data_IF_580310025358
#
_entry.id   IF_580310025358
#
_cell.length_a   1.000
_cell.length_b   1.000
_cell.length_c   1.000
_cell.angle_alpha   90.00
_cell.angle_beta   90.00
_cell.angle_gamma   90.00
#
_symmetry.space_group_name_H-M   'P 1'
#
loop_
_entity.id
_entity.type
_entity.pdbx_description
1 polymer ?
#
# COMPACT_ATOMS: atom_id res chain seq x y z
N UNK A 1 -34.10 25.62 12.45
CA UNK A 1 -33.93 24.39 12.02
C UNK A 1 -35.47 23.75 11.34
N UNK A 2 -34.83 23.06 9.68
CA UNK A 2 -35.55 22.61 8.76
C UNK A 2 -36.73 21.64 9.28
N UNK A 3 -38.19 21.47 9.05
CA UNK A 3 -38.59 20.14 9.58
C UNK A 3 -38.02 19.10 8.79
N UNK A 4 -38.00 17.90 9.14
CA UNK A 4 -37.57 17.20 8.73
C UNK A 4 -38.71 15.75 8.09
N UNK A 5 -38.47 15.07 7.36
CA UNK A 5 -39.14 13.58 6.78
C UNK A 5 -38.22 12.25 7.20
N UNK A 6 -39.14 11.10 6.64
CA UNK A 6 -37.93 9.81 6.85
C UNK A 6 -37.95 10.12 5.19
N UNK A 7 -36.63 9.49 4.64
CA UNK A 7 -36.44 9.27 3.32
C UNK A 7 -36.68 7.83 2.68
N UNK A 8 -37.64 6.70 3.91
CA UNK A 8 -37.76 5.63 3.41
C UNK A 8 -36.84 4.85 3.14
N UNK A 9 -35.59 5.20 3.43
CA UNK A 9 -33.96 4.57 3.53
C UNK A 9 -33.68 4.02 4.29
N UNK A 10 -33.34 3.34 5.09
CA UNK A 10 -33.17 2.84 6.27
C UNK A 10 -31.82 3.79 6.61
N UNK A 11 -30.75 3.79 6.19
CA UNK A 11 -29.35 4.16 6.09
C UNK A 11 -29.41 5.16 5.91
N UNK A 12 -30.53 6.07 5.36
CA UNK A 12 -30.47 7.61 5.46
C UNK A 12 -30.76 8.14 6.49
N UNK A 13 -32.55 7.50 6.77
CA UNK A 13 -32.74 7.87 8.32
C UNK A 13 -33.66 9.71 7.50
N UNK A 14 -34.03 9.89 8.24
CA UNK A 14 -34.38 11.79 7.89
C UNK A 14 -33.43 12.76 7.10
N UNK A 15 -34.26 13.22 6.47
CA UNK A 15 -34.01 14.08 5.39
C UNK A 15 -34.71 15.34 5.52
N UNK A 16 -34.19 16.52 5.05
CA UNK A 16 -34.90 17.74 5.21
C UNK A 16 -36.32 17.46 4.16
N UNK A 17 -37.34 18.47 4.77
CA UNK A 17 -39.09 18.13 4.74
C UNK A 17 -39.23 18.50 3.04
N UNK A 18 -38.48 19.38 2.74
CA UNK A 18 -38.35 19.72 1.30
C UNK A 18 -37.59 19.53 0.69
N UNK A 19 -36.72 18.24 0.45
CA UNK A 19 -36.06 17.13 -0.56
C UNK A 19 -36.92 16.22 -0.60
N UNK A 20 -36.11 15.17 -1.85
CA UNK A 20 -37.15 14.83 -2.46
C UNK A 20 -36.71 12.89 -2.20
N UNK A 21 -36.61 12.13 -1.94
CA UNK A 21 -36.37 10.69 -2.46
C UNK A 21 -36.65 10.48 -3.49
N UNK A 22 -35.92 10.09 -4.84
CA UNK A 22 -36.19 9.86 -5.74
C UNK A 22 -34.99 8.59 -6.42
N UNK A 23 -35.75 7.46 -7.24
CA UNK A 23 -35.26 6.82 -6.89
C UNK A 23 -34.29 6.78 -8.73
N UNK A 24 -33.16 5.91 -8.55
CA UNK A 24 -32.17 6.23 -9.81
C UNK A 24 -32.59 6.29 -11.31
N UNK A 25 -33.57 5.70 -11.15
CA UNK A 25 -33.85 5.08 -12.92
C UNK A 25 -34.69 6.57 -13.53
N UNK A 26 -35.52 7.52 -12.55
CA UNK A 26 -35.86 8.85 -13.23
C UNK A 26 -34.88 9.66 -13.09
N UNK A 27 -34.03 9.78 -12.33
CA UNK A 27 -33.00 10.40 -12.25
C UNK A 27 -31.76 10.61 -13.64
N UNK A 28 -30.99 9.55 -14.18
CA UNK A 28 -30.40 9.46 -15.29
C UNK A 28 -30.60 8.25 -16.22
N UNK A 29 -30.53 8.12 -17.27
CA UNK A 29 -30.22 7.08 -18.42
C UNK A 29 -29.15 6.19 -18.01
N UNK A 30 -29.26 5.09 -18.48
CA UNK A 30 -28.39 4.19 -18.34
C UNK A 30 -27.99 3.33 -18.83
N UNK A 31 -26.91 3.21 -19.14
CA UNK A 31 -26.03 2.40 -20.65
C UNK A 31 -24.61 1.98 -20.35
N UNK A 32 -23.90 0.46 -21.44
CA UNK A 32 -22.65 0.23 -20.55
C UNK A 32 -21.85 0.84 -21.86
N UNK A 33 -20.85 0.42 -21.56
CA UNK A 33 -19.55 0.66 -22.79
C UNK A 33 -19.53 -0.06 -23.58
N UNK A 34 -18.59 -0.31 -24.55
CA UNK A 34 -18.57 -1.24 -25.81
C UNK A 34 -17.26 -1.51 -25.96
N UNK A 35 -16.20 -0.84 -25.48
CA UNK A 35 -14.48 -1.55 -25.84
C UNK A 35 -14.51 -2.32 -24.82
N UNK A 36 -12.76 -3.01 -25.03
CA UNK A 36 -12.57 -3.90 -24.44
C UNK A 36 -10.91 -3.57 -24.23
N UNK A 37 -10.47 -3.80 -23.02
CA UNK A 37 -9.41 -3.32 -22.32
C UNK A 37 -8.11 -3.58 -23.50
N UNK A 38 -8.44 -4.47 -24.56
CA UNK A 38 -7.40 -4.50 -25.82
C UNK A 38 -6.94 -3.29 -26.53
N UNK A 39 -8.24 -2.63 -26.11
CA UNK A 39 -7.96 -0.90 -27.37
C UNK A 39 -7.68 0.15 -26.64
N UNK A 40 -6.90 -0.53 -25.10
CA UNK A 40 -6.13 0.61 -24.79
C UNK A 40 -4.77 0.81 -25.31
N UNK A 41 -4.68 2.16 -25.80
CA UNK A 41 -3.42 2.60 -26.27
C UNK A 41 -2.75 4.16 -25.28
N UNK A 42 -1.44 3.34 -24.71
CA UNK A 42 -0.91 4.33 -24.18
C UNK A 42 -0.86 6.26 -24.80
N UNK A 43 -0.67 6.21 -25.94
CA UNK A 43 -0.36 7.05 -26.84
C UNK A 43 -1.96 7.84 -27.21
N UNK A 44 -2.95 6.90 -26.73
CA UNK A 44 -4.45 7.26 -27.55
C UNK A 44 -4.69 8.49 -27.28
N UNK A 45 -5.89 9.27 -28.18
CA UNK A 45 -6.31 10.47 -28.24
C UNK A 45 -7.27 10.48 -27.69
N UNK A 46 -8.30 9.48 -26.61
CA UNK A 46 -9.32 9.96 -26.11
C UNK A 46 -9.30 9.33 -24.65
N UNK A 47 -9.71 10.10 -23.79
CA UNK A 47 -9.78 9.21 -22.05
C UNK A 47 -10.27 7.82 -22.55
N UNK A 48 -9.99 6.55 -21.94
CA UNK A 48 -10.63 5.31 -21.78
C UNK A 48 -10.97 5.05 -20.93
N UNK A 49 -12.28 5.02 -20.15
CA UNK A 49 -12.68 4.76 -18.92
C UNK A 49 -12.82 3.08 -18.66
N UNK A 50 -12.01 2.49 -17.80
CA UNK A 50 -12.20 1.17 -17.54
C UNK A 50 -12.69 0.91 -15.99
N UNK A 51 -12.51 -0.51 -15.45
CA UNK A 51 -12.39 -0.53 -14.38
C UNK A 51 -11.96 0.05 -13.18
N UNK A 52 -10.77 0.23 -13.16
CA UNK A 52 -9.84 1.26 -12.48
C UNK A 52 -10.12 2.19 -11.98
N UNK A 53 -9.73 3.23 -10.75
CA UNK A 53 -9.39 4.71 -10.98
C UNK A 53 -8.64 4.76 -11.90
N UNK A 54 -7.57 4.25 -12.48
CA UNK A 54 -6.56 4.98 -13.46
C UNK A 54 -7.56 4.97 -14.84
N UNK A 55 -7.27 6.32 -15.49
CA UNK A 55 -8.17 6.32 -16.54
C UNK A 55 -6.87 5.89 -17.66
N UNK A 56 -7.41 5.27 -18.41
CA UNK A 56 -6.07 5.07 -19.47
C UNK A 56 -6.56 6.07 -20.81
N UNK A 57 -6.46 5.58 -22.26
CA UNK A 57 -6.40 6.30 -23.15
C UNK A 57 -6.54 5.29 -24.41
N UNK A 58 -7.12 5.91 -25.48
CA UNK A 58 -7.48 5.12 -26.64
C UNK A 58 -8.05 5.68 -27.97
N UNK A 59 -7.80 5.40 -29.55
CA UNK A 59 -7.72 5.74 -30.22
C UNK A 59 -8.95 6.18 -31.11
N UNK A 60 -10.32 5.74 -30.45
CA UNK A 60 -11.57 5.78 -30.62
C UNK A 60 -12.48 6.82 -29.48
N UNK A 61 -13.06 7.22 -29.54
CA UNK A 61 -14.47 7.11 -28.68
C UNK A 61 -15.87 6.73 -28.99
N UNK A 62 -16.79 6.47 -27.95
CA UNK A 62 -17.55 6.11 -28.18
C UNK A 62 -19.04 6.96 -27.46
N UNK A 63 -18.82 7.57 -26.79
CA UNK A 63 -19.72 8.64 -26.42
C UNK A 63 -19.14 10.50 -26.18
N UNK A 64 -19.72 11.22 -26.60
CA UNK A 64 -20.00 12.64 -26.61
C UNK A 64 -20.87 13.37 -25.50
N UNK A 65 -20.36 14.10 -24.52
CA UNK A 65 -21.07 15.06 -23.52
C UNK A 65 -21.17 13.98 -22.15
N UNK A 66 -21.38 14.84 -20.90
CA UNK A 66 -21.12 14.76 -19.68
C UNK A 66 -21.70 12.82 -19.45
N UNK A 67 -21.43 12.64 -18.40
CA UNK A 67 -21.33 11.08 -17.90
C UNK A 67 -20.77 11.22 -16.62
N UNK A 68 -21.93 10.18 -15.57
CA UNK A 68 -20.78 9.67 -14.75
C UNK A 68 -20.47 8.30 -14.83
N UNK A 69 -19.71 7.46 -14.92
CA UNK A 69 -18.74 5.94 -14.96
C UNK A 69 -18.85 5.46 -13.50
N UNK A 70 -19.24 4.01 -13.77
CA UNK A 70 -19.27 3.63 -12.74
C UNK A 70 -18.89 1.89 -12.82
N UNK A 71 -17.38 1.72 -12.17
CA UNK A 71 -17.12 0.14 -12.44
C UNK A 71 -18.10 -0.70 -11.99
N UNK A 72 -18.57 -1.71 -12.88
CA UNK A 72 -19.96 -2.80 -13.25
C UNK A 72 -19.28 -4.21 -12.14
N UNK A 73 -18.14 -4.47 -12.11
CA UNK A 73 -17.67 -5.68 -12.09
C UNK A 73 -16.24 -5.81 -11.50
N UNK A 74 -15.99 -6.34 -10.52
CA UNK A 74 -14.55 -6.49 -9.88
C UNK A 74 -14.20 -6.02 -9.00
N UNK A 75 -12.87 -5.93 -8.49
CA UNK A 75 -12.79 -5.02 -7.26
C UNK A 75 -13.24 -3.91 -7.06
N UNK A 76 -13.37 -2.99 -8.05
CA UNK A 76 -13.80 -1.61 -8.62
C UNK A 76 -15.54 -1.84 -8.43
N UNK A 77 -15.95 -2.73 -8.45
CA UNK A 77 -17.86 -2.59 -8.62
C UNK A 77 -18.57 -2.13 -7.45
N UNK A 78 -19.54 -0.84 -8.47
CA UNK A 78 -20.11 0.49 -7.39
C UNK A 78 -18.82 1.08 -6.53
N UNK A 79 -17.88 1.25 -6.22
CA UNK A 79 -16.57 1.77 -5.77
C UNK A 79 -16.00 3.10 -6.70
N UNK A 80 -15.80 2.28 -7.67
CA UNK A 80 -14.78 3.24 -8.56
C UNK A 80 -16.08 4.63 -9.70
N UNK A 81 -15.49 5.39 -9.62
CA UNK A 81 -16.28 6.57 -10.51
C UNK A 81 -15.86 7.83 -10.80
N UNK A 82 -15.92 8.24 -11.91
CA UNK A 82 -15.30 9.11 -12.47
C UNK A 82 -16.63 9.84 -13.11
N UNK A 83 -16.31 11.32 -13.70
CA UNK A 83 -17.14 12.27 -14.27
C UNK A 83 -16.62 12.35 -15.12
N UNK A 84 -16.82 12.65 -16.35
CA UNK A 84 -16.32 12.24 -17.79
C UNK A 84 -17.24 13.74 -18.59
N UNK A 85 -16.36 14.36 -19.27
CA UNK A 85 -17.33 15.64 -20.17
C UNK A 85 -16.43 15.54 -21.65
N UNK A 86 -17.25 15.53 -22.74
CA UNK A 86 -16.65 15.30 -24.49
C UNK A 86 -16.71 14.16 -24.71
N UNK A 87 -15.31 14.26 -25.67
CA UNK A 87 -15.51 12.25 -26.24
C UNK A 87 -14.42 12.20 -25.31
N UNK A 88 -14.81 10.67 -25.42
CA UNK A 88 -14.11 9.51 -24.60
C UNK A 88 -14.75 8.35 -24.58
N UNK A 89 -14.20 7.06 -24.57
CA UNK A 89 -14.44 5.96 -24.97
C UNK A 89 -14.88 5.05 -23.28
N UNK A 90 -15.58 3.94 -23.23
CA UNK A 90 -16.19 3.23 -22.07
C UNK A 90 -15.81 1.96 -22.37
N UNK A 91 -15.38 1.16 -21.26
CA UNK A 91 -15.48 -0.32 -20.90
C UNK A 91 -16.38 -1.02 -21.40
N UNK A 92 -16.85 -2.14 -21.83
CA UNK A 92 -18.27 -3.12 -21.86
C UNK A 92 -18.03 -3.53 -20.27
N UNK A 93 -17.88 -2.96 -19.54
CA UNK A 93 -17.99 -3.79 -17.80
C UNK A 93 -18.09 -2.65 -16.69
N UNK A 94 -18.50 -1.11 -17.50
CA UNK A 94 -18.81 -0.12 -16.51
C UNK A 94 -19.98 0.33 -17.28
N UNK A 95 -20.83 1.03 -16.31
CA UNK A 95 -22.34 1.24 -16.54
C UNK A 95 -21.96 3.09 -16.46
N UNK A 96 -22.41 3.66 -18.07
CA UNK A 96 -22.63 5.19 -17.94
C UNK A 96 -23.55 5.52 -17.76
N UNK A 97 -23.71 6.48 -16.97
CA UNK A 97 -25.12 7.44 -16.29
C UNK A 97 -25.28 8.57 -17.11
N UNK A 98 -26.21 9.26 -18.10
CA UNK A 98 -26.44 10.32 -18.25
C UNK A 98 -27.60 10.67 -18.97
N UNK A 99 -27.98 12.05 -19.41
CA UNK A 99 -29.41 12.67 -19.46
C UNK A 99 -30.13 12.87 -18.09
N UNK A 100 -28.93 13.66 -17.32
CA UNK A 100 -29.06 13.93 -16.14
C UNK A 100 -30.37 15.00 -15.30
N UNK A 101 -31.63 14.25 -14.66
CA UNK A 101 -32.75 15.45 -14.46
C UNK A 101 -32.69 15.37 -12.66
N UNK A 102 -33.29 16.50 -12.18
CA UNK A 102 -33.65 16.68 -10.83
C UNK A 102 -32.09 17.51 -10.04
N UNK A 103 -31.01 16.05 -10.43
CA UNK A 103 -29.51 16.62 -9.83
C UNK A 103 -28.43 16.86 -10.72
N UNK A 104 -27.62 17.87 -10.14
CA UNK A 104 -26.39 17.97 -10.70
C UNK A 104 -25.29 16.75 -10.83
N UNK A 105 -25.04 16.26 -11.88
CA UNK A 105 -24.15 15.38 -12.02
C UNK A 105 -22.93 15.35 -10.56
N UNK A 106 -22.14 16.67 -10.68
CA UNK A 106 -21.34 16.53 -9.36
C UNK A 106 -21.59 16.36 -8.09
N UNK A 107 -22.93 16.72 -7.47
CA UNK A 107 -23.47 16.25 -6.83
C UNK A 107 -23.88 14.70 -6.38
N UNK A 108 -24.51 14.45 -7.66
CA UNK A 108 -24.77 13.01 -7.86
C UNK A 108 -23.33 12.46 -7.83
N UNK A 109 -22.46 12.13 -8.33
CA UNK A 109 -21.21 11.73 -8.05
C UNK A 109 -20.49 11.91 -6.53
N UNK A 110 -20.55 12.75 -5.83
CA UNK A 110 -20.51 12.55 -4.58
C UNK A 110 -21.77 11.77 -3.62
N UNK A 111 -22.98 11.50 -4.49
CA UNK A 111 -23.52 10.72 -3.64
C UNK A 111 -23.32 9.58 -3.88
N UNK A 112 -23.54 8.92 -5.00
CA UNK A 112 -23.13 7.71 -5.34
C UNK A 112 -21.72 6.99 -4.89
N UNK A 113 -20.48 7.79 -4.74
CA UNK A 113 -19.23 7.45 -4.25
C UNK A 113 -19.28 7.00 -2.66
N UNK A 114 -20.16 7.98 -2.24
CA UNK A 114 -20.02 7.49 -0.51
C UNK A 114 -21.32 6.40 -0.22
N UNK A 115 -22.20 6.08 -0.86
CA UNK A 115 -23.64 5.79 -0.38
C UNK A 115 -23.21 4.90 -1.44
N UNK A 116 -23.19 4.50 -2.54
CA UNK A 116 -23.83 2.90 -3.19
C UNK A 116 -22.62 2.12 -2.58
N UNK A 117 -21.72 1.73 -2.14
CA UNK A 117 -21.15 0.65 -1.71
C UNK A 117 -21.78 -0.07 -0.49
N UNK A 118 -22.59 0.82 0.45
CA UNK A 118 -23.94 0.68 0.72
C UNK A 118 -24.90 -0.62 0.17
N UNK A 119 -25.25 -0.46 -0.76
CA UNK A 119 -26.23 -1.24 -1.47
C UNK A 119 -25.55 -2.69 -1.90
N UNK A 120 -23.98 -2.47 -2.14
CA UNK A 120 -23.51 -3.72 -2.41
C UNK A 120 -23.17 -4.48 -1.47
N UNK A 121 -23.01 -4.23 -0.10
CA UNK A 121 -22.77 -4.61 1.21
C UNK A 121 -24.02 -5.40 1.62
N UNK A 122 -25.31 -4.90 1.24
CA UNK A 122 -26.47 -5.30 1.84
C UNK A 122 -27.00 -6.20 0.95
N UNK A 123 -26.74 -6.36 -0.26
CA UNK A 123 -27.40 -6.87 -1.57
C UNK A 123 -26.58 -8.15 -2.08
N UNK A 124 -25.08 -8.47 -1.37
CA UNK A 124 -24.50 -9.20 -2.64
C UNK A 124 -24.62 -10.64 -1.89
N UNK A 125 -25.46 -11.70 -2.47
CA UNK A 125 -24.94 -13.33 -1.81
C UNK A 125 -23.63 -13.19 -2.05
N UNK A 126 -22.52 -13.86 -1.61
CA UNK A 126 -21.05 -13.75 -1.63
C UNK A 126 -20.71 -14.92 -2.74
N UNK A 127 -20.74 -14.24 -3.82
CA UNK A 127 -20.24 -14.10 -5.49
C UNK A 127 -18.89 -13.76 -5.01
N UNK A 128 -17.92 -14.92 -5.83
CA UNK A 128 -16.40 -14.85 -5.47
C UNK A 128 -15.75 -13.62 -6.66
N UNK A 129 -16.90 -13.03 -7.54
CA UNK A 129 -16.37 -11.68 -8.13
C UNK A 129 -17.58 -10.89 -7.38
N UNK A 130 -17.51 -9.70 -7.12
CA UNK A 130 -17.94 -8.48 -6.58
C UNK A 130 -18.67 -7.62 -8.00
N UNK A 131 -20.09 -8.05 -8.09
CA UNK A 131 -20.71 -7.65 -9.41
C UNK A 131 -21.88 -6.59 -9.46
N UNK A 132 -22.19 -5.27 -9.97
CA UNK A 132 -23.18 -4.64 -9.62
C UNK A 132 -24.45 -5.14 -10.54
N UNK A 133 -25.69 -5.00 -10.42
CA UNK A 133 -26.33 -5.68 -11.41
C UNK A 133 -27.63 -4.55 -11.44
N UNK A 134 -28.11 -4.66 -12.87
CA UNK A 134 -28.96 -3.29 -13.16
C UNK A 134 -30.20 -2.87 -11.93
N UNK A 135 -31.08 -4.08 -11.64
CA UNK A 135 -31.61 -3.00 -10.65
C UNK A 135 -31.32 -2.53 -9.33
N UNK A 136 -30.24 -2.66 -9.10
CA UNK A 136 -29.49 -2.18 -7.75
C UNK A 136 -29.14 -0.62 -8.24
N UNK A 137 -29.10 0.09 -9.68
CA UNK A 137 -28.93 0.99 -9.82
C UNK A 137 -29.87 1.32 -10.01
N UNK A 138 -30.76 1.15 -10.62
CA UNK A 138 -32.16 1.74 -11.10
C UNK A 138 -33.67 1.81 -9.61
N UNK A 139 -32.73 0.91 -8.73
CA UNK A 139 -33.73 1.56 -7.31
C UNK A 139 -33.20 2.29 -6.31
N UNK A 140 -31.60 2.11 -6.90
CA UNK A 140 -31.06 3.31 -5.49
C UNK A 140 -31.62 4.25 -5.72
N UNK A 141 -32.11 4.93 -4.24
CA UNK A 141 -32.74 6.10 -4.18
C UNK A 141 -31.69 7.22 -3.64
N UNK A 142 -31.93 8.17 -4.14
CA UNK A 142 -30.79 9.68 -4.11
C UNK A 142 -32.04 10.73 -3.14
N UNK A 143 -31.52 11.42 -2.36
CA UNK A 143 -32.17 12.41 -2.01
C UNK A 143 -32.09 13.71 -2.73
N UNK A 144 -32.56 13.98 -3.46
CA UNK A 144 -32.30 15.47 -4.24
C UNK A 144 -32.80 16.47 -3.18
N UNK A 145 -32.32 17.43 -3.09
CA UNK A 145 -32.15 18.85 -3.21
C UNK A 145 -32.74 19.82 -3.74
N UNK A 146 -33.43 21.24 -3.89
CA UNK A 146 -33.93 21.87 -4.64
C UNK A 146 -32.84 22.65 -5.43
N UNK A 147 -32.54 22.96 -6.33
CA UNK A 147 -31.63 23.38 -7.52
C UNK A 147 -30.09 24.36 -7.08
N UNK A 148 -30.77 25.36 -6.32
CA UNK A 148 -30.25 26.58 -5.61
C UNK A 148 -29.31 25.59 -4.30
N UNK A 149 -29.98 25.09 -3.46
CA UNK A 149 -29.01 24.19 -2.85
C UNK A 149 -27.27 22.93 -3.17
N UNK A 150 -28.34 22.62 -4.57
CA UNK A 150 -27.57 21.51 -4.96
C UNK A 150 -25.97 22.58 -5.51
N UNK A 151 -26.16 23.39 -5.61
CA UNK A 151 -24.73 24.24 -6.09
C UNK A 151 -24.27 25.13 -4.98
N UNK A 152 -24.62 25.57 -3.66
CA UNK A 152 -24.29 25.70 -2.64
C UNK A 152 -23.50 24.62 -2.14
N UNK A 153 -23.74 23.35 -1.80
CA UNK A 153 -23.52 22.18 -1.25
C UNK A 153 -22.31 21.68 -2.26
N UNK A 154 -22.48 21.67 -3.73
CA UNK A 154 -21.34 21.07 -4.37
C UNK A 154 -20.04 22.19 -4.24
N UNK A 155 -20.19 23.59 -4.09
CA UNK A 155 -18.99 24.57 -3.58
C UNK A 155 -18.76 24.25 -2.24
N UNK A 156 -19.52 24.15 -1.38
CA UNK A 156 -18.71 23.66 0.11
C UNK A 156 -17.96 22.64 -0.05
N UNK A 157 -18.45 21.14 -0.72
CA UNK A 157 -18.21 20.03 -0.91
C UNK A 157 -16.40 20.08 -1.56
N UNK A 158 -16.54 20.88 -2.61
CA UNK A 158 -15.37 20.83 -3.25
C UNK A 158 -14.45 21.59 -2.51
N UNK A 159 -14.81 23.00 -1.82
CA UNK A 159 -14.04 23.63 -1.05
C UNK A 159 -12.99 22.44 0.14
N UNK A 160 -13.99 21.88 0.83
CA UNK A 160 -13.74 21.03 2.12
C UNK A 160 -12.75 19.74 2.00
N UNK A 161 -13.49 19.14 0.68
CA UNK A 161 -12.37 18.21 -0.21
C UNK A 161 -11.40 18.55 -0.50
N UNK A 162 -11.24 19.17 -1.15
CA UNK A 162 -9.70 20.16 -1.54
C UNK A 162 -9.08 20.36 -0.40
N UNK A 163 -9.44 20.74 0.50
CA UNK A 163 -8.98 21.02 1.82
C UNK A 163 -8.08 20.26 2.85
N UNK A 164 -8.96 18.91 2.81
CA UNK A 164 -8.98 17.40 3.21
C UNK A 164 -7.61 17.06 2.42
N UNK A 165 -8.15 16.41 0.82
CA UNK A 165 -7.18 16.18 0.60
C UNK A 165 -5.55 16.47 0.04
N UNK A 166 -5.41 17.75 0.45
CA UNK A 166 -4.56 18.79 0.78
C UNK A 166 -3.85 18.50 1.73
N UNK A 167 -4.13 18.08 3.20
CA UNK A 167 -3.42 17.80 4.24
C UNK A 167 -3.65 16.74 4.11
N UNK A 168 -3.90 15.09 3.46
CA UNK A 168 -3.52 14.06 3.20
C UNK A 168 -2.40 13.90 2.87
N UNK A 169 -2.18 14.38 1.63
CA UNK A 169 -1.14 14.76 0.54
C UNK A 169 -0.08 14.89 1.35
N UNK A 170 -0.02 16.16 2.50
CA UNK A 170 1.05 16.72 3.10
C UNK A 170 1.41 16.03 3.96
N UNK A 171 1.22 14.92 4.60
CA UNK A 171 0.84 13.91 5.62
C UNK A 171 1.70 13.19 4.98
N UNK A 172 1.07 12.47 3.94
CA UNK A 172 1.94 11.60 2.87
C UNK A 172 3.34 11.40 2.68
N UNK A 173 3.37 12.90 2.24
CA UNK A 173 4.77 13.36 1.52
C UNK A 173 5.66 13.63 3.00
N UNK A 174 5.24 13.84 4.09
CA UNK A 174 6.02 13.44 5.25
C UNK A 174 6.54 11.92 5.45
N UNK A 175 5.27 11.08 5.73
CA UNK A 175 5.96 9.87 5.87
C UNK A 175 6.91 9.28 4.51
N UNK A 176 7.40 9.78 3.38
CA UNK A 176 8.23 9.33 2.48
C UNK A 176 9.62 10.58 3.08
N UNK A 177 9.18 11.02 3.51
CA UNK A 177 10.29 11.54 4.20
C UNK A 177 11.09 11.22 5.34
N UNK A 178 10.18 10.95 6.23
CA UNK A 178 10.63 9.93 7.29
C UNK A 178 11.74 8.38 6.95
N UNK A 179 10.80 8.17 6.09
CA UNK A 179 11.27 6.59 5.46
C UNK A 179 12.65 7.21 4.71
N UNK A 180 12.65 7.96 3.82
CA UNK A 180 13.73 8.39 3.39
C UNK A 180 15.22 8.28 4.78
N UNK A 181 14.41 9.74 5.41
CA UNK A 181 15.51 9.74 6.76
C UNK A 181 15.87 8.47 7.59
N UNK A 182 15.12 7.42 7.88
CA UNK A 182 15.39 6.52 8.52
C UNK A 182 16.27 5.54 7.55
N UNK A 183 16.12 5.53 6.41
CA UNK A 183 16.93 5.16 5.20
C UNK A 183 18.90 5.53 5.46
N UNK A 184 18.14 6.95 5.29
CA UNK A 184 20.13 7.82 5.43
C UNK A 184 20.64 7.82 6.85
N UNK A 185 19.81 7.71 8.03
CA UNK A 185 20.26 7.54 8.86
C UNK A 185 21.36 6.05 9.32
N UNK A 186 20.66 5.09 8.54
CA UNK A 186 20.74 3.83 9.31
C UNK A 186 22.29 3.69 8.18
N UNK A 187 22.16 4.20 7.29
CA UNK A 187 23.49 4.06 6.01
C UNK A 187 24.62 4.86 6.87
N UNK A 188 24.15 5.90 7.04
CA UNK A 188 25.16 6.81 7.91
C UNK A 188 26.65 6.00 9.30
N UNK A 189 25.36 5.57 9.60
CA UNK A 189 26.13 5.30 10.90
C UNK A 189 26.29 3.73 11.16
N UNK A 190 26.04 2.83 9.74
CA UNK A 190 26.50 1.89 9.67
C UNK A 190 28.13 1.99 8.67
N UNK A 191 28.21 2.63 8.79
CA UNK A 191 29.10 3.29 7.37
C UNK A 191 30.41 4.03 8.18
N UNK A 192 29.60 5.33 8.87
CA UNK A 192 30.61 5.97 9.39
C UNK A 192 30.76 6.21 10.51
N UNK A 193 29.92 5.53 11.51
CA UNK A 193 29.71 5.43 13.10
C UNK A 193 28.80 6.32 13.84
N UNK A 194 28.85 6.60 14.89
CA UNK A 194 27.68 7.19 16.01
C UNK A 194 29.01 9.04 15.60
N UNK A 195 30.27 9.39 15.75
CA UNK A 195 31.01 10.10 15.98
C UNK A 195 31.50 10.65 14.78
N UNK A 196 30.71 11.95 13.70
CA UNK A 196 31.10 12.35 12.59
C UNK A 196 32.10 13.22 12.85
N UNK A 197 32.88 13.40 14.10
CA UNK A 197 34.09 14.43 13.96
C UNK A 197 35.35 13.16 14.34
N UNK A 198 35.49 12.30 13.75
CA UNK A 198 36.57 11.10 14.01
C UNK A 198 37.14 11.59 12.71
N UNK A 199 38.58 10.97 12.02
CA UNK A 199 39.36 11.78 10.60
C UNK A 199 38.49 10.07 9.97
N UNK A 200 37.93 10.22 8.86
CA UNK A 200 38.00 9.52 7.41
C UNK A 200 38.98 8.79 6.79
N UNK A 201 39.03 7.20 6.48
CA UNK A 201 39.48 6.84 5.25
C UNK A 201 39.23 6.29 4.21
N UNK A 202 39.59 6.11 3.49
CA UNK A 202 39.08 5.32 1.78
C UNK A 202 39.19 3.95 2.44
N UNK A 203 37.93 3.57 2.63
CA UNK A 203 37.57 1.82 2.63
C UNK A 203 38.69 0.98 1.89
N UNK A 204 38.66 1.56 0.89
CA UNK A 204 39.24 0.26 -0.86
C UNK A 204 38.19 -0.04 -1.61
N UNK A 205 37.08 -0.47 -0.61
CA UNK A 205 35.92 -0.83 -1.58
C UNK A 205 34.93 0.06 -2.00
N UNK A 206 34.51 0.07 -3.05
CA UNK A 206 33.68 1.38 -4.26
C UNK A 206 32.62 1.39 -3.58
N UNK A 207 31.41 0.89 -2.95
CA UNK A 207 30.27 0.29 -2.59
C UNK A 207 30.24 1.05 -1.03
N UNK A 208 31.75 0.88 -0.36
CA UNK A 208 31.68 1.62 0.79
C UNK A 208 31.89 3.01 1.19
N UNK A 209 32.92 3.05 0.10
CA UNK A 209 33.49 4.23 0.32
C UNK A 209 34.01 4.92 1.33
N UNK A 210 34.26 6.07 2.13
CA UNK A 210 35.25 6.15 3.53
C UNK A 210 34.18 5.29 4.80
N UNK A 211 35.32 5.22 5.80
CA UNK A 211 34.95 4.78 6.85
C UNK A 211 35.68 5.61 7.90
N UNK A 212 35.38 5.24 9.05
CA UNK A 212 36.28 6.15 10.32
C UNK A 212 37.78 5.18 10.11
N UNK A 213 39.05 6.05 10.47
CA UNK A 213 39.96 5.85 10.29
C UNK A 213 40.07 4.53 11.20
N UNK A 214 39.70 4.29 12.41
CA UNK A 214 39.64 2.95 13.29
C UNK A 214 39.41 1.66 12.99
N UNK A 215 38.60 2.13 11.79
CA UNK A 215 37.66 0.93 11.26
C UNK A 215 38.80 0.07 10.27
N UNK A 216 38.04 -1.17 9.95
CA UNK A 216 39.16 -1.91 8.85
C UNK A 216 37.84 -2.45 7.75
N UNK A 217 38.35 -3.29 7.04
CA UNK A 217 37.29 -3.69 6.07
C UNK A 217 37.29 -5.35 6.15
N UNK A 218 35.88 -5.98 6.15
CA UNK A 218 36.60 -7.71 6.46
C UNK A 218 35.38 -8.05 5.69
N UNK A 219 36.25 -9.31 5.10
CA UNK A 219 34.87 -9.99 4.22
C UNK A 219 34.17 -11.01 5.01
N UNK A 220 32.66 -10.77 4.81
CA UNK A 220 31.51 -11.75 5.55
C UNK A 220 31.76 -13.30 5.65
N UNK A 221 32.60 -13.79 4.77
CA UNK A 221 33.05 -15.34 5.05
C UNK A 221 34.00 -15.45 6.80
N UNK A 222 34.16 -14.02 6.87
CA UNK A 222 35.07 -14.57 8.51
C UNK A 222 33.99 -14.24 9.51
N UNK A 223 33.38 -13.25 8.69
CA UNK A 223 32.29 -12.91 10.54
C UNK A 223 30.84 -14.58 10.39
N UNK A 224 30.67 -14.79 8.85
CA UNK A 224 29.27 -15.57 9.35
C UNK A 224 30.01 -17.02 8.98
N UNK A 225 29.28 -18.09 9.44
CA UNK A 225 28.72 -19.67 8.92
C UNK A 225 27.61 -20.14 9.13
N UNK A 226 27.77 -20.70 7.68
CA UNK A 226 26.07 -21.37 7.37
C UNK A 226 26.05 -22.63 8.14
N UNK A 227 24.52 -22.36 8.76
CA UNK A 227 24.09 -23.49 9.48
C UNK A 227 23.16 -24.77 8.95
N UNK A 228 24.02 -25.66 8.78
CA UNK A 228 23.77 -26.93 8.18
C UNK A 228 22.45 -27.68 8.66
N UNK A 229 22.51 -27.51 10.22
CA UNK A 229 21.55 -28.35 11.43
C UNK A 229 20.16 -28.49 10.65
N UNK A 230 19.66 -29.55 11.02
CA UNK A 230 17.97 -29.91 10.05
C UNK A 230 17.26 -30.96 10.97
N UNK A 231 15.82 -30.33 10.84
CA UNK A 231 15.16 -31.15 11.96
C UNK A 231 14.81 -32.79 11.85
N UNK A 232 14.90 -33.09 12.67
CA UNK A 232 15.13 -35.21 12.55
C UNK A 232 13.51 -35.48 12.12
N UNK A 233 12.65 -34.58 13.16
CA UNK A 233 11.19 -35.32 13.01
C UNK A 233 10.09 -34.11 12.55
N UNK A 234 10.98 -32.53 12.54
CA UNK A 234 9.48 -31.81 12.13
C UNK A 234 8.44 -31.38 12.45
N UNK A 235 9.04 -31.33 14.10
CA UNK A 235 7.69 -31.02 14.86
C UNK A 235 8.27 -29.54 15.48
N UNK A 236 9.40 -28.57 15.38
CA UNK A 236 9.49 -27.51 15.79
C UNK A 236 8.56 -26.65 14.70
N UNK A 237 8.39 -25.27 15.49
CA UNK A 237 7.51 -24.21 14.74
C UNK A 237 7.99 -23.62 13.79
N UNK A 238 7.58 -23.63 12.51
CA UNK A 238 7.77 -23.56 11.21
C UNK A 238 7.62 -21.75 11.00
N UNK A 239 8.54 -20.88 10.74
CA UNK A 239 8.79 -19.97 10.33
C UNK A 239 8.65 -19.17 8.95
N UNK A 240 7.84 -17.79 8.90
CA UNK A 240 7.95 -17.73 7.66
C UNK A 240 8.83 -16.07 7.34
N UNK A 241 9.42 -15.67 6.66
CA UNK A 241 10.19 -14.89 6.13
C UNK A 241 9.03 -13.12 5.55
N UNK A 242 8.85 -12.16 6.19
CA UNK A 242 8.01 -11.49 6.26
C UNK A 242 9.02 -10.20 5.92
N UNK A 243 8.62 -9.20 4.98
CA UNK A 243 9.51 -7.85 4.66
C UNK A 243 8.76 -7.40 5.81
N UNK A 244 7.94 -7.23 6.27
CA UNK A 244 7.78 -6.05 7.43
C UNK A 244 8.17 -6.07 9.06
N UNK A 245 7.99 -7.83 9.06
CA UNK A 245 7.59 -8.52 10.79
C UNK A 245 9.15 -9.07 10.64
N UNK A 246 10.17 -9.40 9.61
CA UNK A 246 11.02 -10.24 9.43
C UNK A 246 11.03 -11.52 9.72
N UNK A 247 11.52 -12.77 10.32
CA UNK A 247 11.37 -14.01 10.24
C UNK A 247 10.48 -14.26 11.79
N UNK A 248 9.46 -14.56 11.76
CA UNK A 248 8.46 -15.27 12.69
C UNK A 248 7.55 -16.49 12.39
N UNK A 249 6.98 -16.83 13.30
CA UNK A 249 5.94 -17.88 13.46
C UNK A 249 5.06 -18.02 12.25
N UNK A 250 5.16 -18.94 10.79
CA UNK A 250 3.93 -18.64 9.82
C UNK A 250 3.06 -18.39 10.52
N UNK A 251 2.10 -18.79 11.39
CA UNK A 251 0.64 -18.46 12.25
C UNK A 251 0.75 -16.97 12.33
N UNK A 252 1.51 -16.09 12.32
CA UNK A 252 1.49 -15.00 12.50
C UNK A 252 1.48 -14.15 10.92
N UNK A 253 1.46 -14.57 10.01
CA UNK A 253 1.41 -14.18 8.72
C UNK A 253 -0.04 -14.08 8.20
N UNK A 254 -0.51 -12.58 7.98
CA UNK A 254 -1.44 -12.14 7.67
C UNK A 254 -2.47 -13.27 6.51
N UNK A 255 -1.17 -14.00 5.52
CA UNK A 255 -1.63 -15.13 4.87
C UNK A 255 -0.86 -16.26 4.70
N UNK A 256 -1.44 -17.27 5.10
CA UNK A 256 -0.40 -18.56 5.84
C UNK A 256 -0.02 -18.65 4.40
N UNK A 257 1.20 -19.16 3.84
CA UNK A 257 1.86 -20.06 2.93
C UNK A 257 1.50 -21.19 2.74
N UNK A 258 1.00 -21.86 1.53
CA UNK A 258 0.64 -23.17 1.41
C UNK A 258 2.26 -23.97 2.39
N UNK A 259 1.95 -24.87 3.36
CA UNK A 259 2.88 -25.79 4.03
C UNK A 259 3.41 -26.90 3.08
N UNK A 260 4.29 -27.32 3.35
CA UNK A 260 4.31 -28.76 2.92
C UNK A 260 4.03 -29.61 3.62
N UNK A 261 3.78 -30.87 3.28
CA UNK A 261 3.10 -32.29 3.58
C UNK A 261 3.68 -32.62 4.84
N UNK A 262 5.27 -32.60 5.17
CA UNK A 262 5.85 -32.83 5.73
C UNK A 262 7.25 -31.98 6.22
N UNK A 263 7.73 -31.52 7.22
CA UNK A 263 8.75 -31.08 7.28
C UNK A 263 10.35 -31.55 7.80
N UNK A 264 10.08 -33.03 8.18
CA UNK A 264 11.12 -33.84 8.49
C UNK A 264 12.32 -33.47 7.14
N UNK A 265 13.67 -33.17 7.90
CA UNK A 265 14.74 -32.28 7.23
C UNK A 265 14.58 -30.99 7.08
N UNK A 266 13.96 -30.55 7.29
CA UNK A 266 13.87 -29.13 6.94
C UNK A 266 14.69 -28.31 7.46
N UNK A 267 15.31 -27.36 7.24
CA UNK A 267 16.68 -26.50 8.23
C UNK A 267 16.27 -25.31 9.50
N UNK A 268 16.84 -25.59 10.48
CA UNK A 268 16.56 -24.84 11.64
C UNK A 268 17.35 -23.55 11.13
N UNK A 269 16.66 -23.01 12.22
CA UNK A 269 17.25 -21.65 12.15
C UNK A 269 16.69 -21.13 14.06
N UNK A 270 17.34 -20.76 14.66
CA UNK A 270 17.80 -20.37 16.26
C UNK A 270 17.67 -18.66 16.05
N UNK A 271 17.51 -18.65 17.30
CA UNK A 271 17.35 -17.12 18.26
C UNK A 271 18.77 -16.02 17.43
N UNK A 272 19.06 -15.09 17.38
CA UNK A 272 20.15 -14.38 16.94
C UNK A 272 20.85 -15.29 15.57
N UNK A 273 19.92 -16.23 14.47
CA UNK A 273 20.84 -16.77 13.94
C UNK A 273 19.98 -15.86 12.57
N UNK A 274 21.02 -15.09 11.79
CA UNK A 274 20.73 -14.31 9.88
C UNK A 274 20.18 -15.41 9.28
N UNK A 275 18.88 -15.38 9.25
CA UNK A 275 17.78 -15.66 7.68
C UNK A 275 17.76 -14.86 6.73
N UNK A 276 18.37 -15.37 5.71
CA UNK A 276 17.85 -14.78 4.39
C UNK A 276 17.41 -15.70 3.50
N UNK A 277 16.17 -15.28 2.62
CA UNK A 277 15.71 -15.61 1.73
C UNK A 277 16.59 -15.30 0.46
N UNK A 278 16.76 -16.52 -0.06
CA UNK A 278 18.06 -16.22 -1.02
C UNK A 278 17.17 -15.70 -2.18
N UNK A 279 16.48 -16.05 -2.98
CA UNK A 279 15.61 -15.48 -4.13
C UNK A 279 15.43 -13.74 -3.78
N UNK A 280 14.79 -13.36 -2.28
CA UNK A 280 14.69 -12.22 -2.68
C UNK A 280 15.32 -11.39 -1.57
N UNK A 281 16.95 -12.03 -1.78
CA UNK A 281 17.94 -11.34 -0.78
C UNK A 281 18.55 -9.62 -0.95
N UNK A 282 17.98 -9.42 -2.80
CA UNK A 282 18.18 -8.40 -3.33
C UNK A 282 16.70 -7.51 -3.39
N UNK A 283 15.97 -8.01 -2.71
CA UNK A 283 14.86 -6.72 -1.95
C UNK A 283 14.76 -6.99 -0.63
N UNK A 284 15.88 -7.08 -0.19
CA UNK A 284 16.46 -7.07 1.54
C UNK A 284 15.03 -8.12 2.51
N UNK A 285 14.88 -9.51 2.42
CA UNK A 285 13.93 -10.21 2.70
C UNK A 285 15.20 -11.37 3.12
N UNK A 286 15.45 -10.65 4.50
CA UNK A 286 16.14 -11.29 5.42
C UNK A 286 16.25 -10.48 6.52
N UNK A 287 16.15 -11.61 7.81
CA UNK A 287 16.02 -10.87 9.57
C UNK A 287 17.29 -11.96 10.60
N UNK A 288 17.47 -11.27 11.60
CA UNK A 288 17.89 -11.84 12.81
C UNK A 288 16.57 -12.34 12.90
N UNK A 289 16.68 -13.50 13.57
CA UNK A 289 15.80 -14.70 14.19
C UNK A 289 15.24 -14.59 15.67
N UNK A 290 14.22 -13.83 16.04
CA UNK A 290 13.47 -13.82 17.53
C UNK A 290 13.36 -15.10 17.81
N UNK A 291 12.95 -16.34 17.07
CA UNK A 291 12.49 -17.71 17.00
C UNK A 291 13.26 -18.36 16.52
N UNK A 292 13.42 -19.61 17.62
CA UNK A 292 13.93 -21.04 17.46
C UNK A 292 12.38 -21.75 16.06
N UNK A 293 13.01 -22.48 14.88
CA UNK A 293 12.16 -23.44 14.65
C UNK A 293 12.50 -23.25 13.12
N UNK A 294 11.92 -23.92 11.73
CA UNK A 294 11.93 -24.83 10.53
C UNK A 294 11.77 -23.43 10.01
N UNK A 295 12.75 -23.53 9.12
CA UNK A 295 12.95 -22.58 7.66
C UNK A 295 12.62 -23.31 5.91
N UNK A 296 12.43 -22.63 5.09
CA UNK A 296 12.36 -23.25 3.76
C UNK A 296 13.20 -23.60 3.26
N UNK A 297 13.87 -24.51 2.50
CA UNK A 297 14.70 -24.95 1.84
C UNK A 297 15.45 -23.93 0.98
N UNK A 298 14.52 -23.36 0.52
CA UNK A 298 15.39 -21.39 -0.12
C UNK A 298 15.97 -20.81 0.84
N UNK A 299 15.92 -20.92 2.09
CA UNK A 299 16.47 -20.08 2.69
C UNK A 299 18.04 -20.73 3.17
N UNK A 300 18.71 -19.25 3.30
CA UNK A 300 19.73 -19.49 4.08
C UNK A 300 19.65 -19.30 5.79
N UNK A 301 20.75 -19.87 6.48
CA UNK A 301 20.86 -19.53 7.92
C UNK A 301 22.36 -19.61 8.39
N UNK A 302 22.66 -18.33 8.87
CA UNK A 302 23.89 -18.01 9.24
C UNK A 302 23.74 -18.05 10.55
N UNK A 303 25.06 -18.21 11.68
CA UNK A 303 25.18 -17.47 12.57
C UNK A 303 26.52 -16.59 12.67
N UNK A 304 27.00 -16.30 13.89
CA UNK A 304 28.20 -15.38 14.02
C UNK A 304 29.20 -16.42 14.06
N UNK A 305 30.58 -15.97 14.00
CA UNK A 305 32.05 -16.49 14.20
C UNK A 305 32.35 -16.10 15.62
N UNK A 306 31.77 -14.92 16.80
CA UNK A 306 31.36 -14.32 17.67
C UNK A 306 32.85 -13.03 17.52
N UNK A 307 32.91 -12.98 16.00
CA UNK A 307 33.49 -11.35 15.69
C UNK A 307 32.53 -10.02 15.32
N UNK A 308 30.99 -10.59 15.26
CA UNK A 308 30.07 -9.62 14.57
C UNK A 308 28.92 -9.58 15.46
N UNK A 309 28.39 -8.58 15.11
CA UNK A 309 26.63 -8.65 16.15
C UNK A 309 25.89 -8.41 14.85
N UNK A 310 24.85 -9.63 14.82
CA UNK A 310 24.34 -10.43 13.53
C UNK A 310 23.09 -9.05 13.63
N UNK A 311 22.86 -8.18 14.18
CA UNK A 311 21.76 -6.80 14.13
C UNK A 311 22.71 -5.93 13.34
N UNK A 312 23.66 -5.68 13.64
CA UNK A 312 24.79 -4.52 13.14
C UNK A 312 24.71 -5.11 11.24
N UNK A 313 24.85 -6.34 11.28
CA UNK A 313 25.08 -6.67 9.87
C UNK A 313 23.80 -6.83 8.84
N UNK A 314 22.83 -6.92 9.77
CA UNK A 314 21.36 -6.36 9.50
C UNK A 314 20.73 -5.04 9.01
N UNK A 315 21.72 -4.37 9.18
CA UNK A 315 21.04 -3.00 9.34
C UNK A 315 22.14 -2.66 8.08
N UNK A 316 23.37 -3.14 8.39
CA UNK A 316 24.08 -2.92 6.79
C UNK A 316 23.93 -2.77 5.66
N UNK A 317 23.50 -4.24 5.95
CA UNK A 317 22.43 -5.25 4.63
C UNK A 317 21.22 -4.74 4.13
N UNK A 318 20.80 -4.14 4.67
CA UNK A 318 19.48 -3.68 4.15
C UNK A 318 20.06 -1.79 3.61
N UNK A 319 21.04 -1.83 3.68
CA UNK A 319 21.40 -0.42 3.16
C UNK A 319 21.53 -0.72 1.50
N UNK A 320 20.86 0.74 0.23
CA UNK A 320 20.87 0.36 -0.93
C UNK A 320 21.26 -0.05 -1.25
N UNK A 321 23.41 0.33 -1.19
CA UNK A 321 24.67 0.16 -1.46
C UNK A 321 24.60 -1.37 -1.29
N UNK A 322 24.46 -1.66 -0.24
CA UNK A 322 24.42 -3.15 -0.16
C UNK A 322 23.42 -4.18 -0.43
N UNK A 323 22.59 -3.81 -0.82
CA UNK A 323 21.57 -4.54 -1.87
C UNK A 323 21.41 -4.35 -2.92
N UNK A 324 21.99 -3.49 -3.87
CA UNK A 324 22.84 -2.87 -5.22
C UNK A 324 24.22 -4.74 -5.04
N UNK A 325 24.92 -4.55 -4.18
CA UNK A 325 25.72 -5.62 -4.48
C UNK A 325 25.24 -7.18 -4.20
N UNK A 326 24.59 -7.23 -3.52
CA UNK A 326 23.61 -8.42 -3.42
C UNK A 326 23.23 -8.67 -4.90
N UNK A 327 22.46 -7.96 -5.72
CA UNK A 327 21.87 -7.80 -6.99
C UNK A 327 23.56 -8.43 -7.77
N UNK A 328 24.54 -7.55 -7.53
CA UNK A 328 25.34 -8.32 -8.71
C UNK A 328 26.12 -9.57 -8.32
N UNK A 329 25.93 -9.76 -7.34
CA UNK A 329 26.05 -10.99 -6.82
C UNK A 329 25.24 -12.40 -7.21
N UNK A 330 23.81 -11.88 -6.82
CA UNK A 330 22.91 -13.04 -7.50
C UNK A 330 22.99 -13.80 -8.72
N UNK A 331 23.07 -14.68 -8.89
CA UNK A 331 22.99 -15.37 -10.08
C UNK A 331 21.50 -15.91 -10.69
N UNK A 332 21.12 -16.71 -11.56
CA UNK A 332 19.90 -16.91 -12.31
C UNK A 332 20.10 -18.17 -13.00
N UNK A 333 19.29 -18.52 -12.69
CA UNK A 333 18.65 -20.31 -13.28
C UNK A 333 18.06 -20.22 -14.56
N UNK A 334 16.99 -18.76 -14.77
CA UNK A 334 16.15 -18.05 -16.01
C UNK A 334 15.53 -16.79 -15.70
N UNK A 335 15.30 -15.85 -16.55
CA UNK A 335 15.07 -14.72 -16.53
C UNK A 335 14.29 -14.27 -15.53
N UNK A 336 14.66 -13.43 -14.46
CA UNK A 336 13.54 -12.85 -13.46
C UNK A 336 13.61 -14.08 -11.98
N UNK A 337 14.45 -15.00 -12.02
CA UNK A 337 14.83 -15.68 -10.78
C UNK A 337 16.15 -15.39 -10.53
N UNK A 338 16.75 -14.87 -9.82
CA UNK A 338 17.69 -14.73 -9.62
C UNK A 338 17.96 -15.16 -8.12
N UNK A 339 19.34 -15.76 -7.32
CA UNK A 339 19.55 -16.41 -6.19
C UNK A 339 21.06 -15.73 -5.71
N UNK A 340 20.90 -15.15 -4.35
CA UNK A 340 22.04 -14.96 -3.79
C UNK A 340 22.29 -16.20 -2.55
N UNK A 341 23.40 -17.17 -3.43
CA UNK A 341 24.03 -18.20 -3.05
C UNK A 341 25.42 -17.72 -1.78
N UNK A 342 25.43 -18.63 -0.89
CA UNK A 342 26.56 -18.86 0.25
C UNK A 342 27.81 -18.15 -0.02
N UNK A 343 28.71 -18.85 -1.26
CA UNK A 343 29.29 -17.85 -1.64
C UNK A 343 29.87 -16.44 -2.69
N UNK A 344 28.32 -15.75 -3.20
CA UNK A 344 28.22 -14.72 -3.25
C UNK A 344 28.22 -13.80 -2.00
N UNK A 345 26.95 -13.99 -1.29
CA UNK A 345 27.32 -13.38 0.50
C UNK A 345 28.94 -13.33 0.93
N UNK A 346 29.23 -14.25 1.18
CA UNK A 346 30.63 -14.47 1.78
C UNK A 346 31.95 -13.61 1.06
N UNK A 347 31.61 -13.51 -0.31
CA UNK A 347 32.87 -12.72 -1.11
C UNK A 347 32.74 -10.94 -0.69
N UNK A 348 31.54 -10.98 -0.12
CA UNK A 348 31.29 -9.40 0.34
C UNK A 348 32.35 -8.95 1.14
N UNK A 349 32.83 -7.58 1.13
CA UNK A 349 33.61 -7.03 2.45
C UNK A 349 32.94 -5.86 2.53
N UNK A 350 33.13 -5.90 3.77
CA UNK A 350 32.07 -4.88 5.06
C UNK A 350 32.71 -4.24 6.06
N UNK A 351 32.73 -2.94 5.80
CA UNK A 351 33.20 -2.05 7.35
C UNK A 351 32.92 -2.73 8.56
N UNK A 352 33.96 -2.73 9.64
CA UNK A 352 33.85 -4.07 10.53
C UNK A 352 34.84 -2.67 12.04
N UNK A 353 34.18 -2.35 12.62
CA UNK A 353 33.90 -1.21 13.75
C UNK A 353 34.54 -2.80 14.90
N UNK A 354 35.06 -2.30 15.88
CA UNK A 354 34.90 -2.90 17.12
C UNK A 354 33.64 -3.72 17.72
N UNK A 355 33.86 -4.66 18.43
CA UNK A 355 32.29 -5.11 18.85
C UNK A 355 31.23 -4.21 19.73
N UNK A 356 31.84 -3.51 20.79
CA UNK A 356 31.03 -2.44 22.06
C UNK A 356 31.04 -1.30 20.74
N UNK A 357 31.48 -0.55 19.92
CA UNK A 357 30.86 -0.14 18.83
C UNK A 357 29.97 -0.77 17.72
N UNK A 358 30.01 -1.58 17.09
CA UNK A 358 28.90 -2.48 17.22
C UNK A 358 27.51 -1.94 17.43
N UNK A 359 27.66 -2.65 19.31
CA UNK A 359 27.03 -2.85 20.23
C UNK A 359 25.92 -1.36 20.46
N UNK A 360 26.59 -0.37 20.62
CA UNK A 360 26.45 0.95 20.56
C UNK A 360 26.06 1.39 19.23
N UNK A 361 25.97 1.09 17.95
CA UNK A 361 25.12 1.42 16.70
C UNK A 361 24.38 0.58 16.82
N UNK A 362 23.53 -0.34 16.82
CA UNK A 362 22.71 -1.19 17.48
C UNK A 362 21.73 -0.40 17.95
N UNK A 363 22.07 0.05 19.32
CA UNK A 363 21.16 -0.13 20.37
C UNK A 363 20.68 2.08 19.57
N UNK A 364 21.69 2.43 19.39
CA UNK A 364 21.00 3.73 18.78
C UNK A 364 20.21 3.74 17.80
N UNK A 365 20.37 2.62 16.55
CA UNK A 365 19.66 1.99 15.62
C UNK A 365 18.33 1.78 15.90
N UNK A 366 18.25 0.91 17.15
CA UNK A 366 16.87 0.40 17.62
C UNK A 366 16.06 1.45 17.51
N UNK A 367 16.79 2.46 18.66
CA UNK A 367 15.88 3.82 19.48
C UNK A 367 15.28 4.20 18.45
N UNK A 368 16.16 5.03 17.73
CA UNK A 368 15.85 5.69 16.86
C UNK A 368 15.01 5.53 15.64
N UNK A 369 15.11 3.95 15.00
CA UNK A 369 14.25 3.87 13.99
C UNK A 369 12.90 2.93 14.93
N UNK A 370 12.79 2.49 16.23
CA UNK A 370 11.26 2.89 16.40
C UNK A 370 10.63 4.19 16.57
N UNK A 371 11.38 5.13 17.12
CA UNK A 371 10.87 6.44 17.23
C UNK A 371 10.51 6.75 15.74
N UNK A 372 11.19 7.02 14.99
CA UNK A 372 10.75 7.06 13.53
C UNK A 372 9.51 6.01 13.01
N UNK A 373 9.36 4.61 12.96
CA UNK A 373 8.16 4.22 12.67
C UNK A 373 7.23 4.46 13.66
N UNK A 374 7.28 4.87 14.90
CA UNK A 374 5.94 4.98 15.78
C UNK A 374 5.37 6.33 14.99
N UNK A 375 6.56 7.80 14.85
CA UNK A 375 5.89 8.31 14.13
C UNK A 375 5.18 8.63 13.04
N UNK A 376 5.23 7.61 11.78
CA UNK A 376 5.44 6.83 10.68
C UNK A 376 3.71 6.34 11.09
N UNK A 377 3.52 5.29 11.76
CA UNK A 377 2.37 5.03 12.61
C UNK A 377 1.25 5.90 12.67
N UNK A 378 1.15 7.03 13.62
CA UNK A 378 0.58 7.90 14.01
C UNK A 378 -0.03 8.62 12.03
N UNK A 379 1.26 8.95 11.94
CA UNK A 379 0.83 9.43 10.88
C UNK A 379 -0.03 9.09 9.65
N UNK A 380 0.16 7.82 9.56
CA UNK A 380 -0.89 7.10 8.98
C UNK A 380 -2.08 6.97 9.68
N UNK A 381 -2.30 6.66 10.40
CA UNK A 381 -3.90 6.29 11.33
C UNK A 381 -4.26 7.81 11.23
N UNK A 382 -3.54 9.07 11.28
CA UNK A 382 -4.05 9.97 10.75
C UNK A 382 -4.33 10.37 8.99
N UNK A 383 -4.27 9.92 8.46
CA UNK A 383 -4.67 9.96 6.92
C UNK A 383 -5.97 9.18 7.00
N UNK A 384 -6.10 7.65 7.58
CA UNK A 384 -7.01 7.15 7.91
C UNK A 384 -8.32 8.07 8.67
N UNK A 385 -8.27 8.40 9.55
CA UNK A 385 -9.04 9.50 10.15
C UNK A 385 -9.23 10.86 9.22
N UNK A 386 -8.61 11.18 8.79
CA UNK A 386 -9.08 12.34 7.34
C UNK A 386 -9.99 12.18 6.40
N UNK A 387 -9.70 10.55 6.23
CA UNK A 387 -10.81 9.89 5.28
C UNK A 387 -11.83 9.57 6.14
N UNK A 388 -11.80 8.68 6.89
CA UNK A 388 -13.13 8.79 7.38
C UNK A 388 -14.40 10.47 7.80
N UNK A 389 -13.29 11.27 8.01
CA UNK A 389 -14.07 12.50 8.28
C UNK A 389 -14.31 13.12 7.01
N UNK A 390 -13.59 12.79 5.93
CA UNK A 390 -14.44 13.69 4.19
C UNK A 390 -15.85 12.64 4.04
N UNK A 391 -15.60 10.96 4.61
CA UNK A 391 -16.94 10.41 4.08
C UNK A 391 -18.12 10.94 4.65
N UNK A 392 -17.57 10.97 6.33
CA UNK A 392 -19.08 11.72 7.21
C UNK A 392 -19.02 12.82 6.35
N UNK A 393 -18.23 14.01 6.50
CA UNK A 393 -18.61 15.14 5.75
C UNK A 393 -19.69 15.00 4.48
N UNK A 394 -19.53 14.35 3.54
CA UNK A 394 -19.87 14.23 2.29
C UNK A 394 -21.38 13.54 2.30
N UNK A 395 -21.11 12.23 3.37
CA UNK A 395 -22.34 11.59 3.50
C UNK A 395 -23.49 12.93 4.37
N UNK A 396 -22.71 13.69 5.57
CA UNK A 396 -24.15 14.59 6.28
C UNK A 396 -24.66 15.81 4.97
N UNK A 397 -23.74 16.32 3.87
CA UNK A 397 -24.23 17.15 2.94
C UNK A 397 -24.92 16.17 2.02
N UNK A 398 -24.86 15.22 1.33
CA UNK A 398 -25.35 15.07 0.18
C UNK A 398 -27.24 14.09 0.97
N UNK A 399 -26.68 14.27 1.94
CA UNK A 399 -28.29 13.64 2.99
C UNK A 399 -28.89 14.76 3.65
N UNK A 400 -28.48 15.85 3.64
CA UNK A 400 -28.96 17.24 4.65
C UNK A 400 -29.00 16.99 5.68
N UNK A 401 -27.90 15.88 6.03
CA UNK A 401 -27.75 16.01 7.59
C UNK A 401 -27.41 17.50 8.37
N UNK A 402 -26.24 17.72 7.43
CA UNK A 402 -25.69 19.10 7.98
C UNK A 402 -26.17 19.99 6.39
N UNK A 403 -26.94 21.49 7.05
CA UNK A 403 -27.17 22.36 6.20
C UNK A 403 -26.26 23.63 5.74
N UNK A 404 -26.45 23.65 4.59
CA UNK A 404 -25.47 25.06 3.94
C UNK A 404 -26.09 26.31 3.85
N UNK A 405 -25.25 27.43 4.76
CA UNK A 405 -26.44 28.55 4.61
C UNK A 405 -26.61 29.11 3.12
N UNK A 406 -27.97 29.47 3.41
CA UNK A 406 -28.01 30.17 2.26
C UNK A 406 -27.41 31.01 1.73
N UNK A 407 -27.17 32.07 0.43
CA UNK A 407 -26.12 32.26 -0.49
C UNK A 407 -27.52 33.53 -0.05
N UNK A 408 -27.50 34.11 0.27
CA UNK A 408 -28.21 35.84 0.17
C UNK A 408 -28.01 36.55 -1.39
#
# INVERSE_FOLDING_TARGET
MHKRKDSGVEWIGEIPAHWDPIRFRFIAKIATGNQDTQNADPEGKYPFYVRSPIVERCNNYTFDGEGILMAGDGAGAGRVFHLADGKYAVHQRVYRFYDFKYVKPVLLKYYLENLFAMVMDYGSAKTTVPSVRLPMIQDFVVCVSPEKEQTSIIEKLNEKCAQINALISNVQTQIEKLKAYKQSLITEVVTKGLDLSVPMKDSGVEWIGEIPETWNTIRVKQLLKERKERSVDGLEEPLSMSQKLGLVPTRMMDMVPNMASSFVGAKLAYIDDLVFNKLKAHLGVFSVSKYDGLVSPDYAVYYSTGKVHLKYLEYLFKTPQCISEFRKRSTGIAAGLTRLYTDGLFAIECPFPDMDEQVAIVDYLNEKCSHIDQLIAIKQAKIEKLEQYKRSLIYEYVTGKKEVPAQN
#
